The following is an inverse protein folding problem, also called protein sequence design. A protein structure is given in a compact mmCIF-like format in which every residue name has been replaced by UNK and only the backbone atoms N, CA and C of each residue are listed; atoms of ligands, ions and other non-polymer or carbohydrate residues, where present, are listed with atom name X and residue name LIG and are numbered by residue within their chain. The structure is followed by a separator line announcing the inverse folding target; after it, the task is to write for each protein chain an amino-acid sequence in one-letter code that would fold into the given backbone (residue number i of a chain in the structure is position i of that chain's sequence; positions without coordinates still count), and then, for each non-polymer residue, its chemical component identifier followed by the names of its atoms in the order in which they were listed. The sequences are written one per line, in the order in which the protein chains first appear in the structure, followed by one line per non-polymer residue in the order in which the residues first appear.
data_IF_672165513570
#
_entry.id   IF_672165513570
#
_cell.length_a   1.000
_cell.length_b   1.000
_cell.length_c   1.000
_cell.angle_alpha   90.00
_cell.angle_beta   90.00
_cell.angle_gamma   90.00
#
_symmetry.space_group_name_H-M   'P 1'
#
loop_
_entity.id
_entity.type
_entity.pdbx_description
1 polymer ?
#
# COMPACT_ATOMS: atom_id res chain seq x y z
N UNK A 1 -5.32 -17.25 -16.36
CA UNK A 1 -5.80 -15.67 -16.20
C UNK A 1 -4.46 -14.55 -16.55
N UNK A 2 -5.05 -13.79 -17.29
CA UNK A 2 -4.29 -12.68 -17.88
C UNK A 2 -3.10 -12.19 -17.00
N UNK A 3 -3.50 -11.73 -15.59
CA UNK A 3 -2.28 -11.55 -14.61
C UNK A 3 -1.67 -12.67 -13.76
N UNK A 4 -0.35 -12.50 -13.66
CA UNK A 4 -0.27 -13.37 -12.39
C UNK A 4 0.10 -12.57 -10.88
N UNK A 5 -0.12 -11.48 -10.97
CA UNK A 5 -0.47 -10.64 -9.39
C UNK A 5 -1.13 -9.60 -9.71
N UNK A 6 -2.12 -9.07 -8.83
CA UNK A 6 -3.07 -7.93 -8.47
C UNK A 6 -2.88 -7.30 -7.82
N UNK A 7 -2.99 -5.68 -7.74
CA UNK A 7 -2.64 -5.11 -6.50
C UNK A 7 -4.25 -3.83 -6.28
N UNK A 8 -4.66 -3.80 -5.25
CA UNK A 8 -5.55 -3.08 -4.88
C UNK A 8 -4.97 -1.67 -3.95
N UNK A 9 -4.75 -0.66 -4.68
CA UNK A 9 -4.39 0.78 -3.72
C UNK A 9 -5.18 1.77 -4.45
N UNK A 10 -5.69 3.01 -3.66
CA UNK A 10 -5.78 3.71 -4.18
C UNK A 10 -5.06 5.17 -4.82
N UNK A 11 -6.03 6.23 -5.64
CA UNK A 11 -5.03 7.11 -6.23
C UNK A 11 -3.97 8.03 -5.62
N UNK A 12 -4.35 7.81 -4.18
CA UNK A 12 -3.40 8.74 -3.27
C UNK A 12 -2.59 7.67 -2.49
N UNK A 13 -2.69 6.56 -2.88
CA UNK A 13 -1.91 5.57 -2.16
C UNK A 13 -0.12 5.17 -2.95
N UNK A 14 0.67 5.50 -2.03
CA UNK A 14 1.84 5.32 -2.67
C UNK A 14 2.54 3.86 -2.03
N UNK A 15 3.02 2.92 -2.94
CA UNK A 15 3.50 1.67 -2.22
C UNK A 15 5.50 2.45 -2.29
N UNK A 16 6.11 1.83 -1.11
CA UNK A 16 7.16 2.82 -0.65
C UNK A 16 7.89 1.01 -0.65
N UNK A 17 9.13 0.76 -1.39
CA UNK A 17 10.16 -0.43 -1.06
C UNK A 17 11.04 -0.06 -0.80
N UNK A 18 11.94 -0.81 0.19
CA UNK A 18 13.32 -0.37 0.56
C UNK A 18 13.99 -0.06 -0.53
N UNK A 19 15.41 0.87 -0.38
CA UNK A 19 16.63 1.03 -1.40
C UNK A 19 17.14 0.28 -1.59
N UNK A 20 17.04 0.06 -3.49
CA UNK A 20 17.50 -1.38 -3.91
C UNK A 20 16.49 -2.58 -4.49
N UNK A 21 15.14 -2.61 -3.64
CA UNK A 21 14.20 -3.93 -3.62
C UNK A 21 13.24 -3.47 -5.34
N UNK A 22 13.75 -3.76 -5.65
CA UNK A 22 12.57 -4.27 -7.16
C UNK A 22 11.35 -5.11 -6.72
N UNK A 23 10.18 -4.21 -7.20
CA UNK A 23 8.98 -4.74 -7.06
C UNK A 23 8.89 -6.35 -7.53
N UNK A 24 9.08 -6.16 -8.73
CA UNK A 24 9.41 -7.53 -9.37
C UNK A 24 9.94 -8.69 -9.06
N UNK A 25 11.27 -7.90 -8.21
CA UNK A 25 12.25 -8.86 -7.65
C UNK A 25 11.47 -9.51 -6.45
N UNK A 26 11.18 -8.77 -5.24
CA UNK A 26 10.34 -8.75 -4.18
C UNK A 26 9.31 -10.33 -4.82
N UNK A 27 8.29 -9.81 -5.36
CA UNK A 27 7.05 -10.54 -5.72
C UNK A 27 7.40 -12.20 -6.47
N UNK A 28 8.60 -12.35 -6.98
CA UNK A 28 9.05 -13.94 -7.54
C UNK A 28 9.90 -14.50 -6.49
N UNK A 29 9.56 -14.03 -5.34
CA UNK A 29 11.17 -14.39 -4.06
C UNK A 29 9.50 -14.96 -3.54
N UNK A 30 7.93 -15.08 -4.05
CA UNK A 30 6.77 -14.97 -2.61
C UNK A 30 6.33 -16.22 -2.93
N UNK A 31 6.17 -16.98 -2.43
CA UNK A 31 5.20 -18.30 -3.08
C UNK A 31 4.08 -18.30 -2.65
N UNK A 32 3.62 -16.85 -1.80
CA UNK A 32 2.39 -16.86 -0.79
C UNK A 32 1.63 -16.32 -2.23
N UNK A 33 0.26 -16.54 -1.87
CA UNK A 33 -0.81 -16.17 -2.43
C UNK A 33 -1.74 -14.76 -2.44
N UNK A 34 -1.19 -13.90 -1.36
CA UNK A 34 -0.93 -12.59 -1.12
C UNK A 34 -0.16 -12.17 -0.35
N UNK A 35 0.70 -10.93 -0.64
CA UNK A 35 1.33 -10.02 0.75
C UNK A 35 0.42 -9.03 0.83
N UNK A 36 0.33 -8.16 2.10
CA UNK A 36 0.25 -7.58 2.69
C UNK A 36 0.91 -6.00 3.25
N UNK A 37 0.56 -5.10 2.60
CA UNK A 37 1.31 -4.18 2.92
C UNK A 37 0.51 -3.15 3.59
N UNK A 38 1.04 -3.08 5.04
CA UNK A 38 0.88 -2.03 6.28
C UNK A 38 0.45 -0.56 5.57
N UNK A 39 -0.54 0.35 5.65
CA UNK A 39 -0.71 1.25 6.01
C UNK A 39 0.20 2.19 6.88
N UNK A 40 1.16 3.07 6.30
CA UNK A 40 1.06 4.16 6.59
C UNK A 40 1.06 5.59 6.67
N UNK A 41 0.01 5.59 7.13
CA UNK A 41 -1.25 7.23 7.09
C UNK A 41 0.01 8.58 7.46
N UNK A 42 -0.08 9.43 6.20
CA UNK A 42 0.15 10.63 6.69
C UNK A 42 -1.15 11.56 6.37
N UNK A 43 -0.91 12.84 7.31
CA UNK A 43 -2.02 13.42 7.89
C UNK A 43 -1.41 14.56 6.87
N UNK A 44 -2.49 15.81 7.09
CA UNK A 44 -2.33 17.30 6.44
C UNK A 44 -0.90 18.04 6.52
N UNK A 45 -0.26 17.28 7.91
CA UNK A 45 1.01 18.56 8.10
C UNK A 45 1.10 19.33 8.43
N UNK A 46 0.11 19.60 8.91
CA UNK A 46 0.01 21.01 9.54
C UNK A 46 -0.59 21.98 8.53
N UNK A 47 -1.17 21.68 7.04
CA UNK A 47 -1.55 22.78 6.36
C UNK A 47 -2.99 22.57 6.79
N UNK A 48 -3.78 23.89 6.95
CA UNK A 48 -5.00 24.41 6.61
C UNK A 48 -6.11 24.93 5.83
N UNK A 49 -5.22 25.09 4.76
CA UNK A 49 -5.37 25.13 2.90
C UNK A 49 -4.46 24.16 2.04
N UNK A 50 -5.37 23.74 0.62
CA UNK A 50 -4.45 22.84 -0.46
C UNK A 50 -3.41 23.71 -0.40
N UNK A 51 -1.48 22.83 -0.01
CA UNK A 51 -0.94 23.43 -0.36
C UNK A 51 -0.57 23.22 -2.33
N UNK A 52 0.61 24.19 -3.00
CA UNK A 52 0.55 24.29 -4.47
C UNK A 52 1.16 22.79 -5.07
N UNK A 53 2.03 21.99 -4.08
CA UNK A 53 3.43 21.16 -4.71
C UNK A 53 2.57 19.91 -4.83
N UNK A 54 3.52 19.10 -4.95
CA UNK A 54 3.14 17.49 -5.03
C UNK A 54 2.72 16.52 -3.71
N UNK A 55 1.72 15.94 -3.75
CA UNK A 55 1.44 15.37 -2.01
C UNK A 55 2.74 14.65 -1.56
N UNK A 56 3.50 14.04 -2.38
CA UNK A 56 4.79 13.34 -1.09
C UNK A 56 5.87 14.68 -0.51
N UNK A 57 5.58 15.69 -1.80
CA UNK A 57 6.20 16.91 -0.96
C UNK A 57 5.85 17.52 0.11
N UNK A 58 4.82 18.25 0.08
CA UNK A 58 3.98 18.78 0.47
C UNK A 58 3.13 18.03 2.26
N UNK A 59 2.99 16.55 2.18
CA UNK A 59 2.42 15.59 3.62
C UNK A 59 3.46 15.12 3.90
N UNK A 60 4.13 15.54 4.56
CA UNK A 60 5.24 14.85 5.19
C UNK A 60 5.16 14.27 6.78
N UNK A 61 4.06 14.58 7.51
CA UNK A 61 3.91 14.46 9.01
C UNK A 61 3.37 13.23 9.02
N UNK A 62 3.82 11.56 8.96
CA UNK A 62 3.31 10.37 8.98
C UNK A 62 3.12 10.16 11.02
N UNK A 63 1.86 9.41 10.83
CA UNK A 63 1.39 9.22 12.36
C UNK A 63 1.93 7.97 12.93
N UNK A 64 2.13 8.27 14.11
CA UNK A 64 2.67 6.98 14.93
C UNK A 64 2.13 5.52 14.50
N UNK A 65 3.11 4.19 14.55
CA UNK A 65 2.84 3.04 14.16
C UNK A 65 1.74 2.50 15.11
N UNK A 66 1.52 3.29 16.43
CA UNK A 66 0.02 2.87 17.36
C UNK A 66 -0.96 3.93 17.18
N UNK A 67 -0.78 4.59 15.39
CA UNK A 67 -2.27 4.99 15.31
C UNK A 67 -2.91 3.81 14.84
N UNK A 68 -4.13 3.91 15.28
CA UNK A 68 -4.81 2.57 15.14
C UNK A 68 -5.37 2.43 13.32
N UNK A 69 -5.61 3.49 12.52
CA UNK A 69 -5.62 3.13 11.12
C UNK A 69 -4.60 2.35 10.32
N UNK A 70 -2.98 2.59 10.76
CA UNK A 70 -2.14 1.98 10.51
C UNK A 70 -2.58 0.44 10.62
N UNK A 71 -3.18 -0.46 11.05
CA UNK A 71 -3.17 -1.85 11.21
C UNK A 71 -4.10 -1.79 10.12
N UNK A 72 -4.47 -1.34 9.08
CA UNK A 72 -5.00 -2.04 7.60
C UNK A 72 -3.83 -1.89 6.90
N UNK A 73 -4.48 -2.99 5.89
CA UNK A 73 -3.35 -3.34 4.58
C UNK A 73 -4.05 -3.21 3.41
N UNK A 74 -3.34 -3.23 2.40
CA UNK A 74 -3.50 -2.98 1.02
C UNK A 74 -2.86 -4.55 0.77
N UNK A 75 -3.78 -5.35 -0.07
CA UNK A 75 -3.11 -6.50 -0.62
C UNK A 75 -2.48 -6.70 -2.20
N UNK A 76 -1.71 -7.27 -2.32
CA UNK A 76 -1.26 -7.82 -3.75
C UNK A 76 -1.20 -9.28 -3.53
N UNK A 77 -1.66 -9.63 -4.69
CA UNK A 77 -2.64 -11.16 -4.85
C UNK A 77 -2.65 -11.74 -5.71
N UNK A 78 -2.43 -13.27 -5.86
CA UNK A 78 -2.03 -14.23 -7.15
C UNK A 78 -3.59 -14.58 -7.41
N UNK A 79 -4.46 -13.93 -8.23
CA UNK A 79 -5.69 -14.03 -8.47
C UNK A 79 -6.63 -15.64 -9.02
N UNK A 80 -5.03 -16.38 -8.99
CA UNK A 80 -5.18 -17.92 -9.26
C UNK A 80 -4.98 -18.32 -7.84
N UNK A 81 -4.88 -18.62 -7.17
CA UNK A 81 -5.00 -18.96 -6.05
C UNK A 81 -5.61 -18.34 -4.77
N UNK A 82 -6.09 -16.91 -5.03
CA UNK A 82 -7.30 -16.29 -4.29
C UNK A 82 -8.71 -16.93 -4.59
N UNK A 83 -9.07 -17.04 -3.16
CA UNK A 83 -10.81 -17.68 -3.48
C UNK A 83 -11.68 -16.43 -3.97
N UNK A 84 -11.60 -15.12 -3.02
CA UNK A 84 -11.80 -13.72 -3.38
C UNK A 84 -11.17 -12.61 -2.38
N UNK A 85 -11.62 -11.59 -2.60
CA UNK A 85 -11.24 -9.88 -2.15
C UNK A 85 -12.43 -9.13 -1.67
N UNK A 86 -12.41 -9.39 -0.36
CA UNK A 86 -13.76 -8.94 0.06
C UNK A 86 -13.86 -7.50 0.19
N UNK A 87 -12.56 -6.75 0.85
CA UNK A 87 -12.42 -5.53 0.98
C UNK A 87 -10.91 -4.89 0.66
N UNK A 88 -10.53 -3.88 0.28
CA UNK A 88 -9.35 -3.47 -0.34
C UNK A 88 -8.65 -3.56 0.61
N UNK A 89 -8.97 -2.98 2.12
CA UNK A 89 -8.27 -2.39 3.23
C UNK A 89 -7.89 -3.83 3.79
N UNK A 90 -7.94 -5.02 3.45
CA UNK A 90 -7.39 -5.90 4.57
C UNK A 90 -6.92 -6.83 3.50
N UNK A 91 -6.22 -7.98 4.19
CA UNK A 91 -6.12 -9.06 3.16
C UNK A 91 -7.01 -10.08 3.26
N UNK A 92 -6.96 -10.83 2.05
CA UNK A 92 -7.94 -11.27 1.46
C UNK A 92 -8.19 -12.70 2.32
#
# INVERSE_FOLDING_TARGET
GEFEWLAFFDADEFLVLDEGLGLKALLRQRPEAAIGVPWAMFGSSGHKDYPPGLMIEDYTNRAPDSFGPNAHVKSILRPQLAKRAYNPHCLP
#
